data_IF_524242271109
#
_entry.id   IF_524242271109
#
_cell.length_a   1.000
_cell.length_b   1.000
_cell.length_c   1.000
_cell.angle_alpha   90.00
_cell.angle_beta   90.00
_cell.angle_gamma   90.00
#
_symmetry.space_group_name_H-M   'P 1'
#
loop_
_entity.id
_entity.type
_entity.pdbx_description
1 polymer ?
#
# COMPACT_ATOMS: atom_id res chain seq x y z
N UNK A 1 6.14 -17.93 31.16
CA UNK A 1 6.77 -17.65 29.26
C UNK A 1 6.26 -18.12 28.71
N UNK A 2 5.55 -19.27 28.55
CA UNK A 2 5.31 -19.81 26.96
C UNK A 2 3.54 -19.80 26.52
N UNK A 3 3.08 -19.28 27.81
CA UNK A 3 1.75 -19.08 28.13
C UNK A 3 1.33 -17.52 27.32
N UNK A 4 2.18 -16.20 27.27
CA UNK A 4 1.79 -15.47 26.92
C UNK A 4 2.27 -15.29 25.37
N UNK A 5 3.35 -15.85 24.89
CA UNK A 5 3.14 -16.55 23.31
C UNK A 5 2.44 -16.76 22.52
N UNK A 6 2.09 -18.08 23.17
CA UNK A 6 0.98 -18.55 22.79
C UNK A 6 -0.90 -17.85 22.53
N UNK A 7 -0.52 -17.00 23.30
CA UNK A 7 -1.92 -15.65 23.12
C UNK A 7 -1.67 -14.93 22.10
N UNK A 8 -0.37 -14.24 21.91
CA UNK A 8 -0.38 -13.49 20.98
C UNK A 8 0.00 -13.92 19.20
N UNK A 9 0.46 -15.04 19.44
CA UNK A 9 -0.04 -16.26 18.42
C UNK A 9 -1.33 -16.42 17.51
N UNK A 10 -2.13 -16.73 18.81
CA UNK A 10 -3.58 -16.99 18.56
C UNK A 10 -4.09 -15.87 18.15
N UNK A 11 -3.72 -14.68 18.76
CA UNK A 11 -4.82 -13.38 18.44
C UNK A 11 -3.74 -12.88 17.36
N UNK A 12 -2.88 -12.74 16.74
CA UNK A 12 -2.22 -12.62 15.27
C UNK A 12 -2.81 -13.34 14.13
N UNK A 13 -3.10 -14.65 14.52
CA UNK A 13 -3.76 -15.90 13.77
C UNK A 13 -5.29 -15.39 13.10
N UNK A 14 -5.83 -14.88 14.25
CA UNK A 14 -7.48 -14.50 14.39
C UNK A 14 -7.61 -13.31 13.50
N UNK A 15 -6.53 -12.27 13.59
CA UNK A 15 -7.26 -11.07 12.41
C UNK A 15 -6.24 -11.63 11.23
N UNK A 16 -5.32 -12.18 11.03
CA UNK A 16 -4.90 -13.02 9.45
C UNK A 16 -6.20 -13.85 9.30
N UNK A 17 -7.14 -14.34 9.51
CA UNK A 17 -8.20 -15.31 9.23
C UNK A 17 -9.29 -14.17 9.03
N UNK A 18 -9.30 -13.42 10.13
CA UNK A 18 -10.93 -12.03 9.54
C UNK A 18 -10.41 -11.41 8.59
N UNK A 19 -8.81 -11.68 8.31
CA UNK A 19 -8.84 -10.49 6.81
C UNK A 19 -9.10 -11.32 5.69
N UNK A 20 -8.99 -12.72 5.52
CA UNK A 20 -9.16 -13.59 4.59
C UNK A 20 -10.71 -13.56 4.35
N UNK A 21 -11.22 -13.84 5.70
CA UNK A 21 -12.82 -13.27 5.63
C UNK A 21 -13.47 -12.49 4.60
N UNK A 22 -12.82 -11.37 5.45
CA UNK A 22 -13.31 -10.12 4.66
C UNK A 22 -13.29 -9.82 3.05
N UNK A 23 -12.03 -9.90 2.79
CA UNK A 23 -11.70 -9.99 1.20
C UNK A 23 -12.74 -11.36 0.14
N UNK A 24 -13.19 -12.37 0.66
CA UNK A 24 -14.35 -12.78 0.26
C UNK A 24 -15.79 -12.65 0.18
N UNK A 25 -16.15 -12.05 1.17
CA UNK A 25 -17.46 -11.67 1.69
C UNK A 25 -17.79 -10.36 1.28
N UNK A 26 -16.91 -9.60 0.75
CA UNK A 26 -17.35 -8.01 0.82
C UNK A 26 -17.72 -7.47 -0.36
N UNK A 27 -18.77 -6.76 -0.41
CA UNK A 27 -19.67 -6.03 -1.61
C UNK A 27 -18.38 -5.57 -2.08
N UNK A 28 -18.39 -5.93 -3.72
CA UNK A 28 -17.16 -4.74 -4.52
C UNK A 28 -17.84 -3.47 -5.26
N UNK A 29 -16.94 -2.24 -4.98
CA UNK A 29 -17.71 -1.27 -5.58
C UNK A 29 -16.60 -1.47 -6.75
N UNK A 30 -17.41 -1.49 -8.03
CA UNK A 30 -16.70 -1.83 -9.26
C UNK A 30 -16.86 -0.17 -9.93
N UNK A 31 -16.06 0.55 -10.21
CA UNK A 31 -16.53 1.87 -10.73
C UNK A 31 -16.22 2.05 -12.43
N UNK A 32 -17.30 2.99 -13.28
CA UNK A 32 -17.33 2.65 -14.64
C UNK A 32 -16.40 4.09 -14.83
N UNK A 33 -15.18 3.44 -15.21
CA UNK A 33 -14.66 4.28 -15.73
C UNK A 33 -13.18 3.89 -16.79
N UNK A 34 -13.32 4.76 -18.04
CA UNK A 34 -12.49 4.62 -19.45
C UNK A 34 -11.00 4.45 -19.08
N UNK A 35 -10.56 4.71 -18.31
CA UNK A 35 -8.78 4.41 -18.12
C UNK A 35 -9.18 3.54 -16.15
N UNK A 36 -8.03 2.66 -16.58
CA UNK A 36 -8.22 1.85 -15.39
C UNK A 36 -6.15 2.05 -15.39
N UNK A 37 -6.16 1.58 -14.01
CA UNK A 37 -5.18 1.32 -13.37
C UNK A 37 -5.14 -0.08 -12.25
N UNK A 38 -4.36 -0.47 -12.47
CA UNK A 38 -4.63 -1.83 -11.50
C UNK A 38 -3.12 -2.16 -11.44
N UNK A 39 -3.20 -2.50 -10.16
CA UNK A 39 -1.90 -3.26 -8.83
C UNK A 39 -2.47 -4.48 -7.77
N UNK A 40 -1.01 -5.10 -7.92
CA UNK A 40 -0.58 -6.59 -7.02
C UNK A 40 -0.14 -5.87 -5.44
N UNK A 41 -1.37 -6.43 -4.63
CA UNK A 41 -0.77 -6.49 -3.11
C UNK A 41 -0.70 -8.43 -3.21
N UNK A 42 0.53 -8.45 -3.03
CA UNK A 42 1.18 -9.56 -3.01
C UNK A 42 1.72 -10.42 -1.51
N UNK A 43 0.55 -10.85 -0.98
CA UNK A 43 1.12 -11.43 0.40
C UNK A 43 1.79 -12.97 0.53
N UNK A 44 2.43 -12.76 1.27
CA UNK A 44 3.36 -14.19 1.35
C UNK A 44 3.26 -14.68 3.40
N UNK A 45 3.30 -15.60 3.76
CA UNK A 45 3.38 -16.20 4.73
C UNK A 45 4.88 -15.95 5.41
N UNK A 46 5.76 -15.11 6.27
CA UNK A 46 7.50 -15.01 6.70
C UNK A 46 8.25 -16.45 7.04
N UNK A 47 6.78 -17.40 8.01
CA UNK A 47 7.02 -18.39 8.77
C UNK A 47 6.95 -19.97 7.93
N UNK A 48 6.54 -19.54 5.95
CA UNK A 48 5.69 -20.93 5.77
C UNK A 48 6.77 -21.48 5.34
N UNK A 49 6.87 -23.06 6.24
CA UNK A 49 7.95 -24.04 5.73
C UNK A 49 7.40 -24.77 4.50
N UNK A 50 6.50 -25.06 4.40
CA UNK A 50 6.08 -25.88 3.39
C UNK A 50 5.03 -25.04 2.31
N UNK A 51 5.15 -25.85 0.94
CA UNK A 51 4.18 -25.55 -0.18
C UNK A 51 2.53 -25.75 0.56
N UNK A 52 1.83 -24.37 0.11
CA UNK A 52 0.49 -24.94 0.43
C UNK A 52 0.21 -25.65 -1.22
N UNK A 53 -0.50 -26.70 -0.86
CA UNK A 53 -0.83 -27.68 -1.61
C UNK A 53 -2.52 -26.93 -2.87
N UNK A 54 -1.95 -26.64 -4.04
CA UNK A 54 -3.14 -26.47 -4.62
C UNK A 54 -4.00 -27.33 -5.06
N UNK A 55 -5.22 -27.14 -4.90
CA UNK A 55 -6.30 -27.84 -5.07
C UNK A 55 -6.96 -27.45 -5.19
N UNK A 56 -7.96 -27.25 -6.61
CA UNK A 56 -8.71 -26.73 -7.31
C UNK A 56 -10.42 -26.82 -6.56
N UNK A 57 -10.71 -27.78 -5.85
CA UNK A 57 -11.89 -28.76 -5.15
C UNK A 57 -11.97 -27.79 -3.89
N UNK A 58 -10.61 -27.42 -3.17
CA UNK A 58 -11.43 -27.30 -1.55
C UNK A 58 -11.95 -25.64 -1.54
N UNK A 59 -12.67 -25.65 -0.62
CA UNK A 59 -13.42 -24.14 0.06
C UNK A 59 -12.50 -23.70 0.52
N UNK A 60 -12.67 -22.17 0.93
CA UNK A 60 -11.79 -21.08 1.09
C UNK A 60 -12.11 -21.60 2.95
N UNK A 61 -12.61 -22.41 3.48
CA UNK A 61 -12.55 -22.78 5.06
C UNK A 61 -11.39 -24.23 4.96
N UNK A 62 -11.10 -25.17 4.20
CA UNK A 62 -10.04 -26.03 3.94
C UNK A 62 -8.99 -24.98 3.48
N UNK A 63 -9.21 -24.05 2.69
CA UNK A 63 -7.94 -23.62 2.95
C UNK A 63 -7.17 -22.44 4.44
N UNK A 64 -8.73 -21.86 4.83
CA UNK A 64 -7.84 -21.49 6.26
C UNK A 64 -7.13 -22.52 7.27
N UNK A 65 -8.08 -23.01 7.09
CA UNK A 65 -7.60 -24.30 7.79
C UNK A 65 -6.38 -25.21 7.79
N UNK A 66 -6.29 -25.28 6.50
CA UNK A 66 -4.60 -25.53 6.49
C UNK A 66 -3.86 -25.00 6.38
N UNK A 67 -3.96 -24.08 6.21
CA UNK A 67 -3.31 -22.57 7.10
C UNK A 67 -2.30 -22.53 8.68
N UNK A 68 -4.17 -22.61 9.04
CA UNK A 68 -4.03 -22.73 10.46
C UNK A 68 -2.81 -24.05 11.16
N UNK A 69 -3.29 -25.16 10.77
CA UNK A 69 -2.55 -26.18 10.92
C UNK A 69 -1.14 -26.10 10.25
N UNK A 70 -1.00 -25.55 9.46
CA UNK A 70 0.51 -25.33 8.76
C UNK A 70 1.61 -24.50 9.93
N UNK A 71 0.85 -23.96 10.72
CA UNK A 71 1.58 -22.60 11.40
C UNK A 71 2.15 -21.39 10.78
N UNK A 72 1.76 -21.41 9.61
CA UNK A 72 2.23 -20.77 8.90
C UNK A 72 1.53 -18.91 9.59
N UNK A 73 2.50 -17.72 9.71
CA UNK A 73 1.85 -16.75 10.45
C UNK A 73 3.05 -15.65 9.91
N UNK A 74 2.78 -14.08 10.20
CA UNK A 74 3.54 -13.03 9.87
C UNK A 74 3.65 -13.05 8.40
N UNK A 75 2.74 -12.80 8.09
CA UNK A 75 1.38 -12.38 6.76
C UNK A 75 2.43 -11.12 6.70
N UNK A 76 2.83 -11.02 5.02
CA UNK A 76 3.62 -9.75 4.64
C UNK A 76 3.27 -9.23 3.10
N UNK A 77 2.95 -7.87 3.25
CA UNK A 77 2.84 -7.28 2.03
C UNK A 77 4.21 -7.19 0.92
N UNK A 78 4.08 -7.28 -0.34
CA UNK A 78 5.09 -6.44 -1.01
C UNK A 78 4.92 -5.71 -1.34
N UNK A 79 6.07 -4.53 -1.47
CA UNK A 79 6.22 -3.61 -1.96
C UNK A 79 7.52 -3.05 -2.44
N UNK A 80 6.92 -1.96 -3.61
CA UNK A 80 8.08 -1.67 -4.37
C UNK A 80 8.50 -0.13 -4.21
N UNK A 81 9.67 0.59 -4.19
CA UNK A 81 10.20 1.94 -4.21
C UNK A 81 10.23 2.34 -5.70
N UNK A 82 9.70 3.15 -6.48
CA UNK A 82 9.77 3.45 -7.58
C UNK A 82 11.33 4.45 -8.12
N UNK A 83 11.55 3.96 -9.01
CA UNK A 83 12.94 4.67 -9.72
C UNK A 83 12.76 6.28 -9.60
N UNK A 84 14.13 6.76 -8.86
CA UNK A 84 13.85 8.30 -8.62
C UNK A 84 14.36 8.73 -10.63
N UNK A 85 13.22 9.17 -11.31
CA UNK A 85 13.33 10.20 -12.52
C UNK A 85 13.35 11.17 -12.12
N UNK A 86 14.26 12.12 -12.66
CA UNK A 86 14.27 13.65 -12.68
C UNK A 86 12.94 14.51 -12.81
N UNK A 87 11.94 13.81 -14.06
CA UNK A 87 11.15 15.01 -14.16
C UNK A 87 9.68 14.43 -13.44
N UNK A 88 10.18 13.45 -12.78
CA UNK A 88 8.48 11.93 -12.21
C UNK A 88 8.36 12.82 -10.74
N UNK A 89 7.34 13.86 -10.81
CA UNK A 89 6.95 14.34 -9.55
C UNK A 89 6.45 13.19 -8.18
N UNK A 90 6.94 11.55 -8.35
CA UNK A 90 6.71 10.12 -7.84
C UNK A 90 7.42 9.79 -7.83
N UNK A 91 8.96 10.08 -7.78
CA UNK A 91 10.03 9.75 -7.87
C UNK A 91 10.38 9.12 -6.18
N UNK A 92 11.10 7.81 -6.37
CA UNK A 92 11.20 7.13 -4.91
C UNK A 92 9.95 7.01 -4.06
N UNK A 93 8.72 7.11 -4.66
CA UNK A 93 7.46 6.51 -3.34
C UNK A 93 7.17 5.14 -3.31
N UNK A 94 6.99 4.82 -2.41
CA UNK A 94 6.46 3.66 -2.54
C UNK A 94 5.23 3.20 -3.04
N UNK A 95 5.36 2.00 -3.56
CA UNK A 95 3.64 1.96 -4.62
C UNK A 95 3.50 0.48 -4.46
N UNK A 96 2.26 -0.02 -4.70
CA UNK A 96 2.61 -2.21 -5.20
C UNK A 96 2.95 -1.91 -6.32
N UNK A 97 2.93 -3.10 -6.78
CA UNK A 97 3.33 -3.33 -8.65
C UNK A 97 2.20 -3.27 -9.14
N UNK A 98 2.20 -2.56 -9.94
CA UNK A 98 1.00 -2.42 -10.88
C UNK A 98 1.47 -0.70 -11.83
N UNK A 99 -0.13 -0.66 -12.97
CA UNK A 99 0.30 0.20 -14.04
C UNK A 99 -0.64 0.39 -14.35
N UNK A 100 -0.72 0.78 -16.08
CA UNK A 100 -2.22 1.16 -16.72
C UNK A 100 -2.70 0.11 -18.01
N UNK A 101 -4.17 -0.05 -17.53
CA UNK A 101 -4.51 -1.09 -18.38
C UNK A 101 -4.18 -0.49 -20.14
N UNK A 102 -3.74 -1.41 -20.37
CA UNK A 102 -3.61 -1.72 -22.10
C UNK A 102 -3.91 -2.54 -23.11
N UNK A 103 -4.71 -1.60 -24.09
CA UNK A 103 -5.59 -2.24 -24.90
C UNK A 103 -7.01 -2.81 -24.59
N UNK A 104 -7.49 -3.99 -24.29
CA UNK A 104 -8.49 -4.06 -23.90
C UNK A 104 -8.23 -5.30 -22.77
N UNK A 105 -7.28 -5.28 -22.33
CA UNK A 105 -7.01 -6.25 -21.16
C UNK A 105 -7.47 -6.19 -20.04
N UNK A 106 -8.24 -6.94 -19.19
CA UNK A 106 -8.44 -6.95 -17.89
C UNK A 106 -8.30 -6.45 -17.21
N UNK A 107 -8.54 -5.99 -15.80
CA UNK A 107 -7.94 -4.86 -14.80
C UNK A 107 -6.87 -6.03 -14.39
N UNK A 108 -7.49 -7.56 -13.61
CA UNK A 108 -6.35 -8.54 -13.65
C UNK A 108 -5.24 -8.79 -14.34
N UNK A 109 -5.33 -9.01 -15.32
CA UNK A 109 -4.24 -8.99 -16.71
C UNK A 109 -3.49 -8.36 -16.51
N UNK A 110 -4.00 -6.97 -16.39
CA UNK A 110 -2.77 -5.92 -16.14
C UNK A 110 -1.57 -5.41 -14.97
N UNK A 111 -2.02 -6.19 -13.67
CA UNK A 111 -1.73 -6.30 -12.50
C UNK A 111 -0.99 -7.40 -12.72
N UNK A 112 -0.98 -8.66 -12.97
CA UNK A 112 -0.24 -9.87 -13.73
C UNK A 112 1.08 -9.45 -14.63
N UNK A 113 0.55 -8.77 -15.52
CA UNK A 113 1.35 -8.62 -16.42
C UNK A 113 2.21 -7.19 -15.68
N UNK A 114 2.01 -6.21 -15.17
CA UNK A 114 2.90 -5.34 -14.40
C UNK A 114 3.62 -6.10 -13.35
N UNK A 115 3.21 -6.84 -12.39
CA UNK A 115 4.08 -7.41 -11.76
C UNK A 115 5.13 -7.99 -12.14
N UNK A 116 5.26 -8.61 -13.53
CA UNK A 116 5.93 -9.66 -14.19
C UNK A 116 6.67 -8.57 -14.87
N UNK A 117 6.33 -7.46 -15.45
CA UNK A 117 7.83 -6.49 -16.14
C UNK A 117 8.67 -6.24 -14.64
N UNK A 118 8.25 -5.28 -13.78
CA UNK A 118 8.69 -4.47 -12.35
C UNK A 118 9.21 -5.05 -11.67
N UNK A 119 8.68 -6.66 -11.08
CA UNK A 119 9.63 -7.34 -10.15
C UNK A 119 9.75 -8.73 -10.59
N UNK A 120 9.50 -9.36 -11.80
CA UNK A 120 9.49 -10.63 -12.26
C UNK A 120 8.68 -11.73 -11.39
N UNK A 121 7.86 -11.19 -10.74
CA UNK A 121 6.82 -12.49 -10.37
C UNK A 121 5.68 -12.85 -11.19
N UNK A 122 5.47 -14.02 -11.55
CA UNK A 122 4.33 -14.76 -12.77
C UNK A 122 3.60 -14.59 -11.67
N UNK A 123 2.21 -13.81 -11.37
CA UNK A 123 1.04 -13.95 -10.71
C UNK A 123 0.45 -14.98 -11.00
N UNK A 124 0.40 -15.41 -12.76
CA UNK A 124 -0.34 -16.05 -13.48
C UNK A 124 0.04 -17.56 -13.23
N UNK A 125 1.23 -17.89 -12.45
CA UNK A 125 1.81 -19.66 -11.53
C UNK A 125 0.89 -19.65 -11.26
N UNK A 126 -0.18 -20.17 -11.30
CA UNK A 126 -1.27 -20.96 -10.12
C UNK A 126 -0.83 -22.07 -8.93
N UNK A 127 0.61 -22.37 -9.42
CA UNK A 127 1.53 -23.34 -8.29
C UNK A 127 2.27 -22.33 -7.29
N UNK A 128 2.57 -21.19 -7.55
CA UNK A 128 3.40 -20.43 -6.75
C UNK A 128 2.11 -19.30 -6.02
N UNK A 129 1.17 -18.36 -6.98
CA UNK A 129 0.45 -17.88 -6.32
C UNK A 129 -0.66 -17.80 -6.84
N UNK A 130 -2.40 -17.52 -5.73
CA UNK A 130 -3.03 -17.58 -6.27
C UNK A 130 -4.24 -16.33 -5.99
N UNK A 131 -5.09 -15.91 -6.73
CA UNK A 131 -5.66 -14.44 -6.33
C UNK A 131 -6.57 -14.81 -5.73
N UNK A 132 -6.71 -14.06 -4.60
CA UNK A 132 -7.86 -14.40 -3.24
C UNK A 132 -9.00 -13.57 -3.47
N UNK A 133 -8.74 -12.73 -3.66
CA UNK A 133 -10.06 -11.54 -4.27
C UNK A 133 -9.31 -10.00 -4.97
N UNK A 134 -10.01 -8.94 -4.64
CA UNK A 134 -10.16 -7.66 -4.78
C UNK A 134 -10.63 -6.89 -4.13
N UNK A 135 -9.68 -5.21 -3.97
CA UNK A 135 -10.66 -4.38 -3.23
C UNK A 135 -11.44 -3.04 -3.98
N UNK A 136 -12.08 -3.07 -3.97
CA UNK A 136 -13.20 -1.93 -3.89
C UNK A 136 -12.39 -0.80 -4.96
N UNK A 137 -12.81 -0.59 -6.27
CA UNK A 137 -12.19 0.62 -6.90
C UNK A 137 -11.95 1.91 -6.42
N UNK A 138 -11.15 2.78 -6.41
CA UNK A 138 -11.06 4.06 -6.26
C UNK A 138 -11.19 5.35 -6.95
N UNK A 139 -11.54 5.99 -6.95
CA UNK A 139 -11.37 7.36 -7.65
C UNK A 139 -10.30 7.76 -7.89
N UNK A 140 -9.77 8.14 -8.99
CA UNK A 140 -8.44 8.89 -9.17
C UNK A 140 -8.79 10.00 -9.62
N UNK A 141 -8.79 11.22 -8.69
CA UNK A 141 -8.96 12.35 -8.96
C UNK A 141 -8.27 13.61 -9.60
N UNK A 142 -7.83 13.21 -11.36
CA UNK A 142 -6.80 13.99 -12.09
C UNK A 142 -7.29 15.66 -12.12
N UNK A 143 -6.13 16.10 -11.99
CA UNK A 143 -6.93 17.77 -11.59
C UNK A 143 -7.02 18.90 -12.98
N UNK A 144 -8.26 18.96 -13.02
CA UNK A 144 -8.93 19.65 -14.64
C UNK A 144 -9.54 18.60 -15.56
N UNK A 145 -10.03 17.29 -14.95
CA UNK A 145 -10.53 16.80 -16.73
C UNK A 145 -11.86 16.32 -15.62
N UNK A 146 -13.01 15.90 -16.94
CA UNK A 146 -13.78 15.69 -16.25
C UNK A 146 -13.74 14.23 -14.69
N UNK A 147 -14.25 14.46 -13.87
CA UNK A 147 -14.23 14.25 -12.30
C UNK A 147 -13.91 12.46 -12.50
N UNK A 148 -14.56 11.64 -12.90
CA UNK A 148 -14.67 10.31 -13.09
C UNK A 148 -14.17 9.51 -14.30
N UNK A 149 -13.02 9.55 -14.55
CA UNK A 149 -12.67 8.92 -15.96
C UNK A 149 -11.80 7.91 -15.54
N UNK A 150 -11.00 8.00 -14.24
CA UNK A 150 -10.06 7.14 -13.85
C UNK A 150 -10.07 6.40 -12.58
N UNK A 151 -10.17 4.80 -12.37
CA UNK A 151 -10.13 3.81 -11.24
C UNK A 151 -8.86 3.13 -11.46
N UNK A 152 -8.60 3.12 -10.01
CA UNK A 152 -7.77 2.49 -9.32
C UNK A 152 -8.09 1.73 -8.97
N UNK A 153 -7.34 0.05 -9.15
CA UNK A 153 -8.20 -1.03 -9.04
C UNK A 153 -6.77 -1.91 -8.13
N UNK A 154 -6.81 -2.91 -7.08
CA UNK A 154 -6.50 -3.58 -6.27
C UNK A 154 -6.76 -5.41 -6.43
N UNK A 155 -5.73 -5.72 -6.60
CA UNK A 155 -6.19 -7.24 -6.79
C UNK A 155 -4.78 -7.87 -5.62
N UNK A 156 -5.48 -9.12 -4.54
CA UNK A 156 -4.92 -9.37 -3.72
C UNK A 156 -4.53 -11.06 -4.21
N UNK A 157 -3.35 -11.35 -4.04
CA UNK A 157 -2.39 -12.56 -4.35
C UNK A 157 -1.66 -12.99 -3.01
N UNK A 158 -1.99 -14.43 -2.91
CA UNK A 158 -1.19 -15.21 -2.37
C UNK A 158 -0.08 -16.17 -2.66
N UNK A 159 1.12 -15.80 -2.28
CA UNK A 159 2.16 -16.74 -2.27
C UNK A 159 1.67 -18.14 -1.76
N UNK A 160 2.26 -19.31 -2.50
CA UNK A 160 1.66 -20.59 -2.15
C UNK A 160 2.91 -21.36 -1.76
N UNK A 161 4.23 -21.26 -2.50
CA UNK A 161 5.34 -21.78 -2.21
C UNK A 161 6.21 -21.59 -0.56
N UNK A 162 6.75 -22.16 0.52
CA UNK A 162 7.84 -21.78 1.53
C UNK A 162 8.50 -20.94 0.57
N UNK A 163 9.38 -20.59 0.04
CA UNK A 163 10.29 -20.24 -0.90
C UNK A 163 9.77 -18.85 -2.03
N UNK A 164 10.17 -17.61 -1.25
CA UNK A 164 9.60 -16.95 -2.71
C UNK A 164 10.59 -16.80 -3.66
N UNK A 165 9.92 -16.99 -5.33
CA UNK A 165 10.63 -16.80 -6.21
C UNK A 165 11.31 -15.77 -6.58
N UNK A 166 12.78 -15.81 -6.89
CA UNK A 166 13.34 -14.59 -7.04
C UNK A 166 13.04 -13.66 -7.84
N UNK A 167 13.15 -11.69 -6.97
CA UNK A 167 12.60 -11.11 -7.34
C UNK A 167 13.92 -10.44 -8.71
N UNK A 168 13.08 -10.07 -10.18
CA UNK A 168 13.59 -9.81 -11.11
C UNK A 168 13.34 -8.46 -11.15
N UNK A 169 14.42 -7.28 -10.99
CA UNK A 169 13.43 -5.94 -10.59
C UNK A 169 13.93 -5.27 -11.81
N UNK A 170 12.93 -4.70 -12.63
CA UNK A 170 12.90 -3.38 -13.59
C UNK A 170 13.49 -1.90 -13.03
N UNK A 171 15.20 -1.79 -13.63
CA UNK A 171 16.12 -1.08 -12.75
C UNK A 171 15.04 0.25 -12.97
N UNK A 172 15.10 0.84 -13.90
CA UNK A 172 14.13 2.26 -15.05
C UNK A 172 12.85 2.15 -14.40
N UNK A 173 12.38 1.76 -13.65
CA UNK A 173 10.62 1.43 -13.12
C UNK A 173 11.02 1.23 -11.51
N UNK A 174 11.67 0.34 -11.19
CA UNK A 174 11.71 -0.29 -9.46
C UNK A 174 12.66 0.21 -9.07
N UNK A 175 13.06 1.12 -7.90
CA UNK A 175 14.33 1.22 -7.53
C UNK A 175 14.78 -0.01 -6.08
N UNK A 176 13.91 -0.86 -5.76
CA UNK A 176 13.89 -1.53 -5.03
C UNK A 176 12.53 -2.29 -4.79
N UNK A 177 12.82 -3.41 -3.42
CA UNK A 177 11.41 -3.63 -3.33
C UNK A 177 11.43 -4.67 -2.04
N UNK A 178 10.70 -4.86 -1.05
CA UNK A 178 10.92 -5.21 0.28
C UNK A 178 9.49 -5.84 1.11
N UNK A 179 9.29 -6.67 1.64
CA UNK A 179 8.53 -6.94 2.35
C UNK A 179 8.33 -6.53 3.80
N UNK A 180 6.78 -6.01 4.48
CA UNK A 180 6.60 -5.14 5.28
C UNK A 180 5.56 -6.58 6.02
N UNK A 181 5.95 -7.08 7.18
CA UNK A 181 5.15 -7.24 8.09
C UNK A 181 3.92 -6.68 8.64
N UNK A 182 2.44 -7.54 8.56
CA UNK A 182 1.41 -7.15 8.85
C UNK A 182 1.13 -6.43 10.34
N UNK A 183 1.81 -7.14 11.22
CA UNK A 183 2.30 -6.38 12.28
C UNK A 183 2.98 -4.86 12.34
N UNK A 184 3.50 -4.60 11.21
CA UNK A 184 4.14 -3.67 11.57
C UNK A 184 3.04 -2.13 11.61
N UNK A 185 1.76 -2.45 10.65
CA UNK A 185 0.02 -1.55 11.01
C UNK A 185 -0.53 -1.90 12.19
N UNK A 186 -0.47 -3.51 12.73
CA UNK A 186 -1.62 -3.97 13.46
C UNK A 186 -1.04 -3.56 14.69
N UNK A 187 0.58 -3.45 14.94
CA UNK A 187 0.96 -3.15 16.08
C UNK A 187 1.60 -1.60 16.76
N UNK A 188 2.40 -1.27 15.68
CA UNK A 188 2.56 0.34 15.51
C UNK A 188 2.06 1.20 14.76
N UNK A 189 0.95 1.02 13.91
CA UNK A 189 0.68 1.77 12.74
C UNK A 189 -0.06 3.18 13.74
N UNK A 190 -0.38 2.86 14.43
CA UNK A 190 -0.68 4.15 15.99
C UNK A 190 0.90 5.31 15.84
N UNK A 191 2.11 4.63 16.07
CA UNK A 191 2.97 5.10 16.55
C UNK A 191 3.87 6.01 14.79
N UNK A 192 4.06 5.06 14.18
CA UNK A 192 4.87 5.35 12.99
C UNK A 192 3.21 5.60 12.18
N UNK A 193 2.52 6.48 12.10
CA UNK A 193 1.41 7.18 11.53
C UNK A 193 1.60 8.90 12.05
N UNK A 194 1.92 9.20 10.60
CA UNK A 194 2.52 10.59 10.78
C UNK A 194 1.93 11.37 9.85
N UNK A 195 2.27 12.98 9.17
CA UNK A 195 2.01 13.37 8.39
C UNK A 195 2.74 13.92 7.58
N UNK A 196 3.37 14.02 6.54
CA UNK A 196 4.05 14.21 4.98
C UNK A 196 3.48 15.60 4.52
N UNK A 197 4.19 16.51 4.35
CA UNK A 197 3.95 17.55 3.57
C UNK A 197 4.48 17.59 2.48
N UNK A 198 3.64 17.37 1.35
CA UNK A 198 3.82 18.02 -0.08
C UNK A 198 3.60 19.62 0.02
N UNK A 199 4.82 19.97 -0.46
CA UNK A 199 5.12 21.30 -0.96
C UNK A 199 4.25 21.63 -2.55
N UNK A 200 3.46 22.50 -2.13
CA UNK A 200 2.39 22.85 -3.89
C UNK A 200 3.57 23.89 -3.87
N UNK A 201 3.86 23.98 -5.11
CA UNK A 201 4.52 25.21 -6.29
C UNK A 201 2.97 25.79 -6.57
N UNK A 202 2.68 26.76 -5.78
CA UNK A 202 1.83 28.03 -6.08
C UNK A 202 0.60 27.44 -7.08
N UNK A 203 -0.35 27.15 -6.64
CA UNK A 203 -1.95 26.72 -7.38
C UNK A 203 -2.42 26.82 -6.70
N UNK A 204 -3.11 28.05 -5.94
CA UNK A 204 -3.93 28.44 -5.34
C UNK A 204 -5.12 28.73 -6.58
N UNK A 205 -5.58 28.35 -7.05
CA UNK A 205 -6.17 28.83 -8.58
C UNK A 205 -7.43 30.01 -8.15
N UNK A 206 -8.00 29.79 -7.18
CA UNK A 206 -8.92 30.61 -6.64
C UNK A 206 -8.62 32.16 -6.07
N UNK A 207 -7.38 32.21 -5.65
CA UNK A 207 -6.36 33.56 -5.33
C UNK A 207 -5.32 33.94 -6.02
N UNK A 208 -5.12 33.50 -7.05
CA UNK A 208 -3.49 33.86 -7.98
C UNK A 208 -3.12 35.25 -7.34
N UNK A 209 -4.09 36.56 -7.57
CA UNK A 209 -3.57 37.62 -6.86
C UNK A 209 -3.43 37.56 -5.80
N UNK A 210 -3.65 37.18 -4.94
CA UNK A 210 -3.18 37.16 -3.58
C UNK A 210 -1.50 36.42 -3.04
N UNK A 211 -1.14 35.54 -4.44
CA UNK A 211 0.52 35.49 -3.82
C UNK A 211 1.18 36.76 -4.53
N UNK A 212 0.45 37.61 -4.92
CA UNK A 212 0.88 38.79 -5.67
C UNK A 212 1.26 39.73 -4.71
N UNK A 213 0.54 39.46 -3.10
CA UNK A 213 0.25 40.57 -2.35
C UNK A 213 1.57 40.04 -1.17
N UNK A 214 1.71 39.27 -0.82
CA UNK A 214 2.54 39.00 0.41
C UNK A 214 3.98 38.33 -0.03
N UNK A 215 5.18 38.73 0.41
CA UNK A 215 6.09 37.69 0.28
C UNK A 215 6.38 36.23 0.26
N UNK A 216 6.91 35.76 -0.53
CA UNK A 216 7.08 34.01 0.05
C UNK A 216 7.24 33.96 1.06
N UNK A 217 8.18 34.43 1.91
CA UNK A 217 8.43 34.91 3.23
C UNK A 217 7.04 34.09 4.41
N UNK A 218 6.21 34.73 4.13
CA UNK A 218 5.03 34.77 4.52
C UNK A 218 3.82 33.70 4.41
N UNK A 219 4.13 33.46 3.13
CA UNK A 219 3.67 32.41 2.57
C UNK A 219 3.79 30.82 3.26
N UNK A 220 4.97 30.85 3.46
CA UNK A 220 5.80 29.56 4.12
C UNK A 220 6.16 29.95 5.72
N UNK A 221 5.88 30.89 6.00
CA UNK A 221 5.75 31.15 7.52
C UNK A 221 3.86 30.71 7.95
N UNK A 222 2.83 30.99 6.94
CA UNK A 222 1.79 30.83 7.18
C UNK A 222 1.14 29.27 6.64
N UNK A 223 2.72 28.52 6.39
CA UNK A 223 2.15 27.29 5.77
C UNK A 223 1.23 27.11 4.54
N UNK A 224 0.71 28.22 3.65
CA UNK A 224 -0.50 28.33 3.13
C UNK A 224 0.39 27.89 1.38
N UNK A 225 1.90 26.86 1.38
CA UNK A 225 2.19 26.67 0.43
C UNK A 225 2.48 24.83 0.61
N UNK A 226 1.82 24.48 1.46
CA UNK A 226 2.10 23.21 2.21
C UNK A 226 0.52 22.65 2.11
N UNK A 227 0.43 21.04 1.52
CA UNK A 227 -0.71 20.18 1.52
C UNK A 227 -0.15 18.65 2.98
N UNK A 228 -0.80 18.33 3.59
CA UNK A 228 -0.21 17.42 4.25
C UNK A 228 -1.15 16.61 4.31
N UNK A 229 -0.61 15.06 4.52
CA UNK A 229 -1.41 13.86 3.82
C UNK A 229 -1.03 12.78 5.01
N UNK A 230 -1.92 12.35 5.28
CA UNK A 230 -1.73 10.63 5.94
C UNK A 230 -0.50 10.29 5.39
N UNK A 231 0.68 10.15 6.45
CA UNK A 231 1.61 8.95 6.01
C UNK A 231 1.82 7.82 7.25
N UNK A 232 2.96 7.08 6.62
CA UNK A 232 3.26 6.04 7.36
C UNK A 232 4.85 5.92 7.12
N UNK A 233 6.15 6.11 7.96
CA UNK A 233 7.12 6.33 7.77
C UNK A 233 7.99 5.07 8.16
N UNK A 234 7.94 4.07 7.09
CA UNK A 234 8.77 2.59 7.09
C UNK A 234 9.72 2.83 7.26
N UNK A 235 10.78 2.64 8.74
CA UNK A 235 11.89 2.93 8.87
C UNK A 235 12.93 1.51 8.81
N UNK A 236 13.83 0.86 7.87
CA UNK A 236 13.77 -0.06 7.97
C UNK A 236 14.57 -0.91 9.08
N UNK A 237 14.89 0.06 10.40
CA UNK A 237 15.28 -0.29 11.63
C UNK A 237 14.31 -0.12 12.84
N UNK A 238 13.21 0.25 12.51
CA UNK A 238 12.30 0.56 13.13
C UNK A 238 10.75 -0.80 12.90
N UNK A 239 11.15 -0.84 11.79
CA UNK A 239 10.10 -2.45 11.56
C UNK A 239 10.37 -3.60 10.56
N UNK A 240 9.70 -4.16 10.92
CA UNK A 240 10.03 -5.62 10.42
C UNK A 240 9.83 -5.61 8.81
N UNK A 241 10.91 -5.30 7.77
CA UNK A 241 11.25 -4.82 6.76
C UNK A 241 12.61 -6.09 6.16
N UNK A 242 11.78 -6.84 5.66
CA UNK A 242 12.88 -7.69 4.44
C UNK A 242 13.10 -7.11 2.73
N UNK A 243 14.44 -6.49 2.92
CA UNK A 243 14.72 -6.47 1.23
C UNK A 243 14.75 -7.64 0.47
N UNK A 244 14.42 -7.98 -0.92
CA UNK A 244 14.37 -8.49 -1.55
C UNK A 244 15.98 -8.96 -2.24
N UNK A 245 16.52 -10.22 -1.98
CA UNK A 245 17.94 -10.51 -1.89
C UNK A 245 18.63 -10.11 -3.57
N UNK A 246 17.91 -10.35 -4.22
CA UNK A 246 18.31 -10.56 -5.94
C UNK A 246 17.76 -8.78 -6.66
N UNK A 247 17.47 -7.87 -5.97
CA UNK A 247 17.05 -6.64 -6.23
C UNK A 247 18.55 -5.51 -5.76
N UNK A 248 18.47 -4.85 -6.67
CA UNK A 248 19.65 -3.95 -6.34
C UNK A 248 19.13 -2.90 -4.89
N UNK A 249 20.18 -2.91 -4.47
CA UNK A 249 19.49 -2.42 -3.03
C UNK A 249 20.41 -0.57 -3.49
N UNK A 250 19.68 0.30 -3.58
CA UNK A 250 19.66 1.84 -3.93
C UNK A 250 20.52 2.08 -2.26
N UNK A 251 21.46 2.37 -2.32
CA UNK A 251 23.13 3.14 -1.76
C UNK A 251 22.32 4.47 -1.19
N UNK A 252 21.98 3.88 0.44
CA UNK A 252 21.10 5.41 1.51
C UNK A 252 20.19 4.34 2.12
N UNK A 253 20.57 3.99 3.29
CA UNK A 253 19.81 3.48 4.23
C UNK A 253 19.10 4.29 5.12
N UNK A 254 19.18 5.72 5.46
CA UNK A 254 18.19 6.53 6.46
C UNK A 254 17.87 7.28 6.19
N UNK A 255 16.95 7.33 4.94
CA UNK A 255 15.96 7.89 4.61
C UNK A 255 14.39 7.81 4.86
N UNK A 256 13.97 7.58 5.75
CA UNK A 256 12.30 6.95 6.09
C UNK A 256 11.65 6.57 4.42
N UNK A 257 11.15 5.39 3.80
CA UNK A 257 10.81 5.26 2.79
C UNK A 257 9.06 5.42 3.48
N UNK A 258 8.29 6.59 2.52
CA UNK A 258 7.05 7.27 3.05
C UNK A 258 6.29 6.21 2.07
N UNK A 259 5.43 5.61 3.01
CA UNK A 259 4.14 4.91 2.54
C UNK A 259 2.52 5.96 2.96
N UNK A 260 1.98 6.39 1.70
CA UNK A 260 1.04 7.50 1.71
C UNK A 260 0.22 7.54 0.15
N UNK A 261 -0.39 8.69 0.20
CA UNK A 261 -1.31 8.72 -1.42
C UNK A 261 -1.88 7.21 -1.16
N UNK A 262 -2.40 6.99 -2.27
CA UNK A 262 -3.16 5.87 -2.93
C UNK A 262 -2.71 4.24 -2.26
N UNK A 263 -1.55 4.19 -2.44
CA UNK A 263 -1.10 3.23 -1.70
C UNK A 263 -0.94 2.83 -0.14
N UNK A 264 -1.40 4.12 0.36
CA UNK A 264 -1.45 3.62 1.93
C UNK A 264 -3.08 3.39 2.36
N UNK A 265 -3.70 4.19 1.34
CA UNK A 265 -5.22 3.68 1.42
C UNK A 265 -5.43 2.54 0.45
N UNK A 266 -5.43 1.98 -0.17
CA UNK A 266 -5.03 0.57 -0.64
C UNK A 266 -4.79 -0.33 0.42
N UNK A 267 -3.36 -0.14 1.39
CA UNK A 267 -3.35 -0.55 2.52
C UNK A 267 -4.49 -0.75 3.43
N UNK A 268 -4.60 0.30 3.40
CA UNK A 268 -6.13 0.85 4.72
C UNK A 268 -7.05 -0.07 4.40
N UNK A 269 -7.77 -0.39 3.37
CA UNK A 269 -8.52 -0.96 2.89
C UNK A 269 -8.47 -2.65 2.87
N UNK A 270 -7.59 -2.82 2.65
CA UNK A 270 -6.91 -4.50 3.07
C UNK A 270 -7.17 -4.44 4.49
N UNK A 271 -6.70 -3.87 5.30
CA UNK A 271 -6.78 -3.80 7.09
C UNK A 271 -7.78 -3.83 7.59
N UNK A 272 -8.93 -2.87 6.82
CA UNK A 272 -10.03 -2.47 6.91
C UNK A 272 -11.11 -3.37 8.37
N UNK A 273 -11.37 -4.33 8.29
CA UNK A 273 -11.40 -5.84 8.79
C UNK A 273 -11.13 -5.98 10.18
N UNK A 274 -9.66 -5.86 9.81
CA UNK A 274 -8.49 -6.63 11.21
C UNK A 274 -8.41 -4.90 12.22
N UNK A 275 -8.54 -3.43 11.70
CA UNK A 275 -8.33 -2.40 12.08
C UNK A 275 -9.37 -1.51 12.51
N UNK A 276 -9.55 -1.10 14.42
CA UNK A 276 -10.60 -0.24 14.66
C UNK A 276 -9.88 0.77 13.65
N UNK A 277 -9.38 1.38 13.34
CA UNK A 277 -8.99 2.76 12.70
C UNK A 277 -8.00 2.92 11.53
N UNK A 278 -8.66 3.71 10.24
CA UNK A 278 -8.24 3.74 9.09
C UNK A 278 -6.76 4.39 8.85
N UNK A 279 -5.58 3.66 8.65
CA UNK A 279 -4.29 4.21 8.18
C UNK A 279 -4.10 5.68 7.47
N UNK A 280 -5.56 5.36 6.60
CA UNK A 280 -5.51 7.08 5.65
C UNK A 280 -6.60 7.72 5.99
N UNK A 281 -6.87 7.77 7.50
CA UNK A 281 -7.83 8.86 7.67
C UNK A 281 -7.24 10.39 7.45
N UNK A 282 -7.83 11.29 7.23
CA UNK A 282 -7.56 12.49 6.53
C UNK A 282 -7.31 13.52 8.05
N UNK A 283 -5.87 13.48 8.43
CA UNK A 283 -5.43 14.93 9.65
C UNK A 283 -5.86 15.44 8.15
N UNK A 284 -6.92 15.97 8.21
CA UNK A 284 -6.71 17.74 8.22
C UNK A 284 -6.47 18.82 9.39
N UNK A 285 -5.83 18.54 10.28
CA UNK A 285 -5.29 19.70 10.62
C UNK A 285 -4.52 20.53 9.91
N UNK A 286 -5.68 21.78 9.75
CA UNK A 286 -4.93 22.92 9.14
C UNK A 286 -3.97 23.52 9.71
N UNK A 287 -2.67 22.85 8.90
CA UNK A 287 -1.36 23.41 9.37
C UNK A 287 -1.18 24.92 9.26
N UNK A 288 -2.16 25.61 8.43
CA UNK A 288 -1.93 27.35 8.40
C UNK A 288 -2.36 27.64 9.16
N UNK A 289 -1.22 28.24 9.68
CA UNK A 289 -1.18 29.21 11.12
C UNK A 289 -2.26 30.20 11.20
N UNK A 290 -2.99 30.76 10.58
CA UNK A 290 -4.31 31.23 10.12
C UNK A 290 -5.88 30.59 10.67
N UNK A 291 -5.70 28.99 10.58
CA UNK A 291 -6.54 28.78 11.06
C UNK A 291 -6.74 27.58 11.87
N UNK A 292 -5.66 27.17 12.50
CA UNK A 292 -4.61 26.84 14.01
C UNK A 292 -5.66 27.43 15.16
N UNK A 293 -6.05 28.79 14.57
CA UNK A 293 -6.42 29.72 15.57
C UNK A 293 -8.07 29.48 15.83
N UNK A 294 -8.31 29.32 15.05
CA UNK A 294 -10.20 28.86 14.67
C UNK A 294 -10.89 27.65 14.91
N UNK A 295 -9.85 26.37 15.09
CA UNK A 295 -10.63 25.09 15.62
C UNK A 295 -10.14 25.14 16.98
N UNK A 296 -10.70 25.22 18.30
CA UNK A 296 -11.06 24.75 19.31
C UNK A 296 -9.79 23.53 19.50
N UNK A 297 -8.69 23.29 19.82
CA UNK A 297 -8.04 22.38 20.38
C UNK A 297 -9.30 21.56 21.29
N UNK A 298 -9.43 20.24 20.63
CA UNK A 298 -10.32 19.56 21.52
C UNK A 298 -9.28 18.62 22.42
N UNK A 299 -9.11 18.46 23.47
CA UNK A 299 -8.53 17.54 24.51
C UNK A 299 -8.85 16.36 24.31
#
# INVERSE_FOLDING_TARGET
MPREENVIVRQAWKLEKDLFYSLVSKSLKILPASRRAAVSIVLRFGSLSRDIPVDSTRSLLDFLQYIEVSGASNLQILYIQRAKQANDPWSGHIAFPGGRQEGNEKDIETAIRETKEEVGLDLGNWRHFICIGRLSDREIRLRNRSLNDSAYCAFVFLQLTAATPPLKLCPSEVASAFWVSLDTFLLYGDQLLCTKAIERKWDIWWFRWLSYLLPKSIYHWLALDRVYFSAIALKPWVVAMEYAKDGVIAAGRDDPLWLWGLTLAATSDLLESVMDKRLDHIFVTPANRLVSWWIPSKC
#
